data_IF_461417327380
#
_entry.id   IF_461417327380
#
_cell.length_a   1.000
_cell.length_b   1.000
_cell.length_c   1.000
_cell.angle_alpha   90.00
_cell.angle_beta   90.00
_cell.angle_gamma   90.00
#
_symmetry.space_group_name_H-M   'P 1'
#
loop_
_entity.id
_entity.type
_entity.pdbx_description
1 polymer ?
#
# COMPACT_ATOMS: atom_id res chain seq x y z
N UNK A 1 -15.37 11.18 -16.03
CA UNK A 1 -16.02 10.39 -14.58
C UNK A 1 -15.96 11.44 -13.39
N UNK A 2 -16.89 11.48 -12.04
CA UNK A 2 -17.01 11.98 -11.30
C UNK A 2 -15.65 12.04 -10.34
N UNK A 3 -15.45 13.05 -9.51
CA UNK A 3 -14.21 12.53 -9.01
C UNK A 3 -14.42 11.55 -7.62
N UNK A 4 -15.61 11.83 -6.95
CA UNK A 4 -16.16 10.86 -6.32
C UNK A 4 -15.86 9.49 -6.84
N UNK A 5 -16.52 9.00 -8.17
CA UNK A 5 -16.49 7.84 -8.35
C UNK A 5 -15.31 7.48 -9.00
N UNK A 6 -14.23 8.38 -9.20
CA UNK A 6 -12.61 7.68 -9.32
C UNK A 6 -11.91 7.43 -7.84
N UNK A 7 -12.26 7.98 -7.10
CA UNK A 7 -11.36 8.17 -5.38
C UNK A 7 -12.60 6.56 -5.38
N UNK A 8 -13.37 6.76 -5.21
CA UNK A 8 -14.08 5.06 -4.96
C UNK A 8 -13.16 3.99 -5.25
N UNK A 9 -13.30 4.17 -6.76
CA UNK A 9 -12.55 3.37 -7.61
C UNK A 9 -10.89 3.03 -6.98
N UNK A 10 -10.09 3.81 -6.94
CA UNK A 10 -8.82 3.42 -6.18
C UNK A 10 -8.77 3.24 -4.63
N UNK A 11 -10.22 3.51 -3.64
CA UNK A 11 -9.83 2.64 -2.25
C UNK A 11 -10.06 1.52 -2.69
N UNK A 12 -11.17 0.75 -3.55
CA UNK A 12 -11.28 -1.21 -3.65
C UNK A 12 -10.18 -1.55 -4.08
N UNK A 13 -9.22 -0.84 -5.48
CA UNK A 13 -8.03 -1.23 -5.35
C UNK A 13 -7.20 -1.59 -4.69
N UNK A 14 -6.75 -0.36 -3.91
CA UNK A 14 -6.13 -0.16 -2.46
C UNK A 14 -6.36 -1.61 -1.72
N UNK A 15 -7.62 -1.89 -1.16
CA UNK A 15 -7.53 -2.72 -0.38
C UNK A 15 -7.71 -3.82 -0.85
N UNK A 16 -8.27 -4.24 -2.24
CA UNK A 16 -7.80 -5.74 -2.88
C UNK A 16 -6.68 -6.06 -2.54
N UNK A 17 -5.61 -4.74 -3.20
CA UNK A 17 -4.04 -5.40 -3.10
C UNK A 17 -3.05 -5.40 -1.63
N UNK A 18 -4.23 -4.55 -0.73
CA UNK A 18 -3.54 -4.81 0.67
C UNK A 18 -4.11 -6.62 1.32
N UNK A 19 -5.24 -7.08 0.64
CA UNK A 19 -5.48 -8.23 1.30
C UNK A 19 -4.73 -9.32 0.54
N UNK A 20 -4.45 -8.73 -0.78
CA UNK A 20 -3.51 -9.83 -1.71
C UNK A 20 -1.94 -10.07 -1.18
N UNK A 21 -1.91 -8.87 -0.02
CA UNK A 21 -0.44 -8.67 0.60
C UNK A 21 -0.70 -9.49 1.61
N UNK A 22 -2.04 -9.68 2.06
CA UNK A 22 -1.82 -10.66 3.33
C UNK A 22 -1.88 -12.81 3.38
N UNK A 23 -1.91 -12.55 1.52
CA UNK A 23 -1.98 -14.22 1.03
C UNK A 23 -0.41 -14.67 0.87
N UNK A 24 -0.23 -13.95 -0.21
CA UNK A 24 0.56 -13.92 -1.07
C UNK A 24 1.66 -13.20 -1.39
N UNK A 25 3.23 -13.23 -1.57
CA UNK A 25 4.12 -12.22 -2.00
C UNK A 25 3.91 -10.92 -2.99
N UNK A 26 4.34 -9.84 -2.34
CA UNK A 26 4.36 -8.87 -3.39
C UNK A 26 4.81 -9.08 -4.93
N UNK A 27 5.76 -9.98 -4.72
CA UNK A 27 6.37 -10.23 -6.20
C UNK A 27 5.46 -11.17 -7.20
N UNK A 28 4.60 -12.00 -6.78
CA UNK A 28 3.53 -12.93 -7.10
C UNK A 28 2.27 -12.43 -7.52
N UNK A 29 1.78 -11.26 -7.05
CA UNK A 29 0.71 -10.48 -7.14
C UNK A 29 1.09 -10.24 -8.56
N UNK A 30 -0.25 -10.04 -9.53
CA UNK A 30 -0.16 -9.56 -10.75
C UNK A 30 -1.67 -8.47 -10.66
N UNK A 31 -1.42 -7.87 -11.89
CA UNK A 31 -2.54 -6.98 -11.94
C UNK A 31 -4.25 -7.48 -12.09
N UNK A 32 -4.12 -8.78 -12.87
CA UNK A 32 -5.39 -9.77 -12.81
C UNK A 32 -5.42 -10.13 -11.78
N UNK A 33 -4.91 -10.85 -10.66
CA UNK A 33 -5.11 -11.06 -9.25
C UNK A 33 -5.81 -9.70 -8.46
N UNK A 34 -5.18 -8.12 -8.58
CA UNK A 34 -6.24 -6.97 -8.27
C UNK A 34 -7.35 -7.03 -8.74
N UNK A 35 -7.38 -7.12 -10.35
CA UNK A 35 -8.66 -6.65 -11.02
C UNK A 35 -10.11 -7.73 -10.39
N UNK A 36 -9.51 -9.04 -10.56
CA UNK A 36 -10.39 -10.01 -9.82
C UNK A 36 -10.83 -9.88 -8.69
N UNK A 37 -10.11 -9.53 -7.45
CA UNK A 37 -10.36 -9.48 -6.36
C UNK A 37 -11.08 -8.26 -6.02
N UNK A 38 -10.88 -7.08 -6.78
CA UNK A 38 -11.86 -5.32 -6.41
C UNK A 38 -12.66 -5.80 -7.22
N UNK A 39 -13.22 -6.60 -8.21
CA UNK A 39 -14.11 -6.32 -8.92
C UNK A 39 -14.11 -5.93 -10.13
N UNK A 40 -13.03 -5.17 -10.76
CA UNK A 40 -12.80 -4.24 -11.79
C UNK A 40 -12.34 -4.74 -13.27
N UNK A 41 -12.64 -4.33 -14.03
CA UNK A 41 -11.92 -4.60 -15.48
C UNK A 41 -10.70 -3.84 -15.27
N UNK A 42 -9.84 -4.86 -16.26
CA UNK A 42 -8.06 -4.44 -16.53
C UNK A 42 -7.74 -3.13 -16.92
N UNK A 43 -8.73 -2.60 -17.61
CA UNK A 43 -8.98 -1.16 -18.62
C UNK A 43 -9.17 -0.12 -17.50
N UNK A 44 -9.74 -0.62 -16.20
CA UNK A 44 -10.01 0.51 -15.42
C UNK A 44 -9.03 0.55 -14.15
N UNK A 45 -8.37 -0.65 -13.99
CA UNK A 45 -7.34 -0.37 -13.04
C UNK A 45 -5.94 0.52 -13.39
N UNK A 46 -5.77 0.42 -15.37
CA UNK A 46 -4.81 1.30 -16.16
C UNK A 46 -5.06 3.10 -16.09
N UNK A 47 -7.08 2.86 -15.70
CA UNK A 47 -7.05 3.74 -15.43
C UNK A 47 -6.50 5.09 -14.56
N UNK A 48 -6.03 4.20 -13.35
CA UNK A 48 -5.54 4.50 -12.14
C UNK A 48 -3.93 4.40 -11.60
N UNK A 49 -3.97 3.29 -12.21
CA UNK A 49 -2.27 3.22 -12.10
C UNK A 49 -1.45 2.58 -13.31
N UNK A 50 -0.51 2.61 -13.56
CA UNK A 50 0.52 2.22 -14.79
C UNK A 50 0.94 0.87 -14.33
N UNK A 51 1.15 0.47 -13.28
CA UNK A 51 1.78 -1.06 -13.05
C UNK A 51 1.43 -0.87 -11.18
N UNK A 52 1.78 -2.24 -10.77
CA UNK A 52 1.60 -2.52 -9.22
C UNK A 52 2.50 -1.96 -8.42
N UNK A 53 3.61 -1.37 -8.63
CA UNK A 53 4.34 -0.11 -8.32
C UNK A 53 4.27 0.85 -8.29
N UNK A 54 3.23 1.67 -8.96
CA UNK A 54 2.68 2.84 -8.63
C UNK A 54 1.53 2.83 -7.52
N UNK A 55 0.81 1.66 -7.87
CA UNK A 55 -0.19 0.98 -6.98
C UNK A 55 0.16 1.26 -5.48
N UNK A 56 1.21 0.05 -5.18
CA UNK A 56 2.45 0.16 -3.72
C UNK A 56 2.99 1.39 -3.71
N UNK A 57 2.95 2.54 -4.43
CA UNK A 57 4.02 3.69 -4.07
C UNK A 57 2.38 4.68 -3.23
N UNK A 58 1.44 4.40 -3.90
CA UNK A 58 -0.18 5.20 -3.67
C UNK A 58 -0.49 4.43 -2.07
N UNK A 59 -0.25 3.14 -1.70
CA UNK A 59 -0.54 2.81 -0.55
C UNK A 59 0.20 3.55 0.38
N UNK A 60 1.68 2.96 -0.30
CA UNK A 60 2.24 3.21 1.10
C UNK A 60 2.45 4.77 1.29
N UNK A 61 2.33 5.79 0.74
CA UNK A 61 2.16 7.22 1.25
C UNK A 61 0.90 7.27 1.82
N UNK A 62 -0.02 6.45 1.32
CA UNK A 62 -1.60 6.52 2.05
C UNK A 62 -1.85 5.90 3.59
N UNK A 63 -0.66 5.29 3.83
CA UNK A 63 -0.58 4.77 5.46
C UNK A 63 0.57 5.43 6.34
N UNK A 64 1.53 5.92 5.45
CA UNK A 64 2.50 6.72 5.87
C UNK A 64 2.12 8.37 6.34
N UNK A 65 0.83 9.18 5.53
CA UNK A 65 0.18 10.01 5.85
C UNK A 65 -0.61 9.74 6.90
N UNK A 66 -1.83 8.05 6.93
CA UNK A 66 -2.28 8.45 8.30
C UNK A 66 -2.19 7.74 9.32
N UNK A 67 -0.65 7.92 9.66
CA UNK A 67 0.50 7.27 10.57
C UNK A 67 0.81 8.78 10.94
N UNK A 68 1.05 9.50 10.14
CA UNK A 68 1.45 11.17 10.63
C UNK A 68 0.60 11.97 11.14
N UNK A 69 -0.76 11.68 10.14
CA UNK A 69 -1.80 12.57 10.91
C UNK A 69 -2.02 12.41 12.19
N UNK A 70 -2.63 10.58 12.32
CA UNK A 70 -2.52 10.59 14.25
C UNK A 70 -1.38 10.85 14.91
N UNK A 71 -0.22 10.86 14.49
CA UNK A 71 0.44 11.46 15.69
C UNK A 71 0.70 12.47 16.39
N UNK A 72 -0.03 13.84 15.52
CA UNK A 72 0.15 15.07 15.90
C UNK A 72 -0.39 15.77 16.49
N UNK A 73 -1.28 14.39 17.47
CA UNK A 73 -1.72 15.06 18.95
C UNK A 73 -0.70 14.53 19.86
N UNK A 74 0.61 15.02 19.95
CA UNK A 74 1.56 14.26 21.32
C UNK A 74 2.50 15.93 20.64
N UNK A 75 3.13 15.22 22.32
CA UNK A 75 4.37 16.50 23.26
C UNK A 75 5.83 15.89 22.42
N UNK A 76 5.88 14.78 21.70
CA UNK A 76 7.18 14.12 21.06
C UNK A 76 6.83 13.56 20.02
N UNK A 77 6.44 14.15 19.13
CA UNK A 77 6.06 13.43 17.57
C UNK A 77 6.95 12.38 17.12
N UNK A 78 8.45 12.63 17.36
CA UNK A 78 9.25 11.78 16.90
C UNK A 78 9.12 10.06 17.42
N UNK A 79 9.06 10.29 18.63
CA UNK A 79 8.81 9.05 19.71
C UNK A 79 7.43 8.44 19.00
N UNK A 80 6.08 9.31 19.46
CA UNK A 80 4.71 8.17 19.11
C UNK A 80 5.03 7.81 17.62
N UNK A 81 5.64 9.18 16.57
CA UNK A 81 5.22 8.32 14.92
C UNK A 81 6.43 6.62 15.03
N UNK A 82 7.46 6.92 15.68
CA UNK A 82 7.99 5.68 16.14
C UNK A 82 7.12 4.26 16.67
N UNK A 83 6.79 4.51 18.06
CA UNK A 83 5.88 3.57 18.38
C UNK A 83 4.38 3.50 17.89
N UNK A 84 3.91 3.83 16.61
CA UNK A 84 2.78 3.96 15.99
C UNK A 84 3.21 3.13 14.84
N UNK A 85 4.61 3.58 13.94
CA UNK A 85 5.28 2.83 12.99
C UNK A 85 5.21 1.06 13.21
N UNK A 86 5.90 1.09 14.52
CA UNK A 86 6.23 -0.30 15.39
C UNK A 86 4.91 -0.55 15.16
N UNK A 87 3.53 -0.76 16.14
CA UNK A 87 2.79 -1.15 16.06
C UNK A 87 2.11 -1.28 15.05
N UNK A 88 1.74 -0.77 13.88
CA UNK A 88 1.35 -0.80 12.18
C UNK A 88 2.32 -1.93 11.93
N UNK A 89 3.35 -1.96 11.85
CA UNK A 89 4.16 -3.06 11.29
C UNK A 89 3.91 -4.57 12.61
N UNK A 90 4.06 -4.51 13.81
CA UNK A 90 3.43 -5.89 14.43
C UNK A 90 2.11 -6.33 13.77
N UNK A 91 0.83 -5.17 13.82
CA UNK A 91 -0.06 -5.65 13.39
C UNK A 91 -0.68 -6.40 11.64
N UNK A 92 0.40 -5.63 11.29
CA UNK A 92 0.11 -6.01 9.51
C UNK A 92 1.51 -6.65 9.01
N UNK A 93 1.92 -7.83 10.70
CA UNK A 93 3.76 -8.73 9.85
C UNK A 93 3.53 -9.62 8.81
N UNK A 94 2.33 -9.70 8.29
CA UNK A 94 2.36 -10.97 6.84
C UNK A 94 2.23 -9.86 6.09
N UNK A 95 1.80 -8.70 6.17
CA UNK A 95 1.85 -7.62 4.89
C UNK A 95 3.68 -7.27 4.42
N UNK A 96 3.90 -6.80 5.67
CA UNK A 96 5.85 -6.62 5.45
C UNK A 96 6.13 -8.14 5.41
N UNK A 97 5.68 -8.87 5.85
CA UNK A 97 6.81 -10.43 5.30
C UNK A 97 6.46 -10.42 3.83
N UNK A 98 5.30 -10.70 3.16
CA UNK A 98 5.59 -10.49 1.74
C UNK A 98 5.44 -9.40 1.13
N UNK A 99 5.93 -8.24 1.35
CA UNK A 99 6.84 -7.24 1.04
C UNK A 99 8.26 -7.22 0.75
N UNK A 100 9.13 -8.14 2.01
CA UNK A 100 10.55 -8.19 2.26
C UNK A 100 11.19 -9.37 1.93
N UNK A 101 10.31 -10.42 2.09
CA UNK A 101 11.36 -11.12 2.54
C UNK A 101 11.79 -12.51 1.13
N UNK A 102 10.86 -12.21 0.47
CA UNK A 102 11.04 -12.55 -1.19
C UNK A 102 10.87 -11.69 -2.50
N UNK A 103 11.12 -10.48 -2.35
CA UNK A 103 11.21 -9.44 -3.24
C UNK A 103 13.12 -9.02 -3.22
N UNK A 104 13.55 -10.12 -3.67
CA UNK A 104 14.98 -9.24 -4.48
C UNK A 104 14.93 -7.90 -5.68
N UNK A 105 14.20 -7.70 -5.44
CA UNK A 105 14.01 -5.77 -6.37
C UNK A 105 15.13 -4.80 -5.17
N UNK A 106 16.03 -4.65 -5.52
CA UNK A 106 16.55 -3.07 -4.79
C UNK A 106 16.14 -2.17 -5.29
N UNK A 107 14.89 -2.50 -6.58
CA UNK A 107 13.88 -0.96 -6.31
C UNK A 107 12.54 -0.65 -5.44
N UNK A 108 12.36 -1.81 -4.68
CA UNK A 108 11.72 -1.35 -3.70
C UNK A 108 11.76 -1.06 -2.72
N UNK A 109 13.16 -1.41 -1.84
CA UNK A 109 14.05 -0.90 -1.15
C UNK A 109 14.76 0.51 -1.42
N UNK A 110 14.61 0.72 -2.69
CA UNK A 110 15.24 2.45 -3.28
C UNK A 110 13.93 3.13 -2.60
N UNK A 111 12.83 2.78 -3.23
CA UNK A 111 11.93 3.82 -3.48
C UNK A 111 11.29 3.57 -1.83
N UNK A 112 11.97 3.06 -1.17
CA UNK A 112 11.28 3.14 0.65
C UNK A 112 12.25 4.61 1.24
N UNK A 113 13.52 4.19 0.64
CA UNK A 113 14.73 4.96 1.40
C UNK A 113 14.99 6.22 0.72
N UNK A 114 14.34 6.42 -0.32
CA UNK A 114 14.54 7.87 -1.61
C UNK A 114 13.15 8.74 -0.78
N UNK A 115 13.67 9.41 0.42
CA UNK A 115 13.33 10.50 0.34
C UNK A 115 13.98 12.05 -0.25
#
# INVERSE_FOLDING_TARGET
MSNFTRLRTQNIIKDAFMELLKEKTFSSITINHICEKAMVHRSTFYRHYEDKYELFSDVSNSIAINLFEQTKQGSDLERTLFEEIIEYIDVNRTLFFNITSKNNSLELYKKLIQF
#
